data_IF_249853267513
#
_entry.id   IF_249853267513
#
_cell.length_a   1.000
_cell.length_b   1.000
_cell.length_c   1.000
_cell.angle_alpha   90.00
_cell.angle_beta   90.00
_cell.angle_gamma   90.00
#
_symmetry.space_group_name_H-M   'P 1'
#
loop_
_entity.id
_entity.type
_entity.pdbx_description
1 polymer ?
#
# COMPACT_ATOMS: atom_id res chain seq x y z
N UNK A 1 51.40 5.41 -28.64
CA UNK A 1 51.74 4.11 -28.47
C UNK A 1 50.67 2.90 -28.15
N UNK A 2 49.72 2.45 -28.50
CA UNK A 2 48.84 1.56 -28.45
C UNK A 2 49.41 0.35 -27.93
N UNK A 3 48.39 -0.78 -27.39
CA UNK A 3 49.03 -1.47 -26.46
C UNK A 3 49.27 -2.96 -26.71
N UNK A 4 49.20 -2.77 -28.82
CA UNK A 4 49.07 -3.90 -29.47
C UNK A 4 50.36 -3.94 -30.39
N UNK A 5 51.61 -3.18 -30.16
CA UNK A 5 52.33 -3.25 -30.82
C UNK A 5 53.73 -4.39 -30.95
N UNK A 6 53.29 -4.84 -29.61
CA UNK A 6 54.17 -6.07 -29.56
C UNK A 6 53.61 -7.55 -29.75
N UNK A 7 52.66 -7.43 -29.67
CA UNK A 7 52.12 -8.33 -30.42
C UNK A 7 51.78 -9.37 -31.46
N UNK A 8 51.92 -10.56 -31.08
CA UNK A 8 52.05 -11.49 -32.41
C UNK A 8 50.44 -11.78 -33.04
N UNK A 9 50.64 -11.72 -34.33
CA UNK A 9 49.56 -11.79 -35.03
C UNK A 9 47.97 -12.19 -34.61
N UNK A 10 48.05 -13.68 -33.87
CA UNK A 10 47.21 -14.25 -33.50
C UNK A 10 46.83 -13.29 -31.92
N UNK A 11 48.25 -12.78 -31.21
CA UNK A 11 47.09 -12.75 -29.89
C UNK A 11 46.67 -10.87 -30.43
N UNK A 12 47.38 -10.62 -31.23
CA UNK A 12 46.27 -8.94 -31.68
C UNK A 12 44.47 -9.69 -32.26
N UNK A 13 44.79 -10.64 -33.27
CA UNK A 13 43.14 -10.71 -33.55
C UNK A 13 42.69 -11.40 -32.13
N UNK A 14 42.91 -12.21 -31.33
CA UNK A 14 42.31 -12.81 -30.00
C UNK A 14 41.87 -11.29 -29.00
N UNK A 15 42.89 -10.27 -28.94
CA UNK A 15 42.36 -9.16 -28.46
C UNK A 15 41.38 -8.25 -28.63
N UNK A 16 41.38 -7.91 -29.99
CA UNK A 16 40.16 -7.80 -30.90
C UNK A 16 38.94 -8.67 -30.66
N UNK A 17 38.99 -9.62 -31.17
CA UNK A 17 37.49 -10.24 -30.58
C UNK A 17 37.08 -10.36 -29.08
N UNK A 18 37.86 -10.12 -28.14
CA UNK A 18 37.81 -9.83 -27.01
C UNK A 18 37.29 -9.09 -26.40
N UNK A 19 37.58 -7.52 -27.06
CA UNK A 19 36.82 -6.48 -26.97
C UNK A 19 35.80 -6.14 -27.71
N UNK A 20 35.53 -7.16 -28.64
CA UNK A 20 33.89 -6.30 -29.47
C UNK A 20 33.03 -7.81 -28.58
N UNK A 21 33.57 -8.96 -28.10
CA UNK A 21 32.83 -10.03 -26.72
C UNK A 21 32.49 -8.76 -26.01
N UNK A 22 33.66 -7.89 -25.19
CA UNK A 22 32.87 -7.35 -24.03
C UNK A 22 32.13 -6.11 -24.33
N UNK A 23 32.19 -5.80 -25.26
CA UNK A 23 31.38 -4.08 -25.71
C UNK A 23 29.56 -5.05 -26.12
N UNK A 24 29.60 -6.78 -27.15
CA UNK A 24 28.39 -6.82 -26.75
C UNK A 24 28.03 -7.48 -25.85
N UNK A 25 28.53 -7.65 -24.59
CA UNK A 25 27.99 -8.04 -22.84
C UNK A 25 27.53 -7.06 -22.13
N UNK A 26 28.39 -5.53 -22.90
CA UNK A 26 27.96 -4.06 -22.06
C UNK A 26 26.46 -4.11 -22.74
N UNK A 27 25.95 -4.53 -24.43
CA UNK A 27 24.89 -4.20 -24.46
C UNK A 27 23.69 -4.88 -24.02
N UNK A 28 23.83 -6.63 -24.19
CA UNK A 28 23.36 -7.37 -23.73
C UNK A 28 22.67 -7.03 -22.16
N UNK A 29 23.68 -6.62 -21.28
CA UNK A 29 23.78 -6.35 -19.65
C UNK A 29 23.17 -5.49 -19.53
N UNK A 30 22.66 -3.89 -20.34
CA UNK A 30 22.09 -2.51 -20.63
C UNK A 30 20.48 -3.34 -20.59
N UNK A 31 20.33 -4.41 -21.64
CA UNK A 31 19.13 -4.93 -21.97
C UNK A 31 18.52 -6.10 -20.80
N UNK A 32 17.57 -5.59 -19.92
CA UNK A 32 16.84 -6.36 -18.79
C UNK A 32 16.25 -7.61 -19.99
N UNK A 33 15.82 -7.33 -21.21
CA UNK A 33 14.79 -8.07 -21.74
C UNK A 33 15.16 -9.13 -22.46
N UNK A 34 16.48 -8.50 -23.01
CA UNK A 34 17.89 -9.75 -23.83
C UNK A 34 18.14 -10.81 -22.96
N UNK A 35 18.37 -11.92 -23.05
CA UNK A 35 18.80 -13.33 -22.74
C UNK A 35 20.34 -13.20 -22.80
N UNK A 36 20.80 -13.18 -21.64
CA UNK A 36 22.11 -13.45 -21.08
C UNK A 36 22.63 -14.44 -21.43
N UNK A 37 22.98 -15.27 -22.92
CA UNK A 37 23.10 -16.60 -23.15
C UNK A 37 24.88 -16.36 -23.76
N UNK A 38 25.00 -17.40 -23.78
CA UNK A 38 26.48 -17.45 -24.92
C UNK A 38 26.40 -17.26 -26.36
N UNK A 39 24.56 -18.07 -26.58
CA UNK A 39 24.09 -17.47 -27.82
C UNK A 39 24.10 -16.52 -28.35
N UNK A 40 23.54 -15.41 -27.50
CA UNK A 40 23.27 -14.05 -27.43
C UNK A 40 24.13 -13.12 -27.52
N UNK A 41 25.54 -13.70 -26.52
CA UNK A 41 26.20 -13.09 -26.69
C UNK A 41 27.22 -13.32 -27.82
N UNK A 42 27.15 -14.26 -28.35
CA UNK A 42 27.48 -14.73 -29.71
C UNK A 42 27.31 -13.96 -31.13
N UNK A 43 26.00 -14.39 -30.80
CA UNK A 43 25.08 -12.98 -32.35
C UNK A 43 25.08 -11.82 -31.79
N UNK A 44 25.93 -11.39 -30.66
CA UNK A 44 25.92 -9.91 -30.78
C UNK A 44 27.21 -9.37 -31.30
N UNK A 45 28.22 -9.83 -30.57
CA UNK A 45 29.51 -9.96 -31.23
C UNK A 45 29.82 -10.19 -32.83
N UNK A 46 29.04 -10.80 -33.44
CA UNK A 46 29.15 -11.27 -34.41
C UNK A 46 30.37 -12.23 -34.68
N UNK A 47 30.27 -13.09 -33.99
CA UNK A 47 31.30 -14.74 -33.67
C UNK A 47 30.62 -15.96 -33.04
N UNK A 48 31.38 -16.97 -33.76
CA UNK A 48 31.04 -18.38 -33.67
C UNK A 48 31.16 -18.68 -32.26
N UNK A 49 29.96 -19.54 -31.98
CA UNK A 49 30.41 -20.24 -30.58
C UNK A 49 31.18 -20.64 -29.69
N UNK A 50 32.00 -21.57 -31.00
CA UNK A 50 33.12 -22.59 -30.98
C UNK A 50 34.68 -21.40 -30.37
N UNK A 51 34.27 -20.37 -30.84
CA UNK A 51 35.32 -19.53 -31.12
C UNK A 51 35.21 -18.52 -29.44
N UNK A 52 34.21 -18.21 -28.70
CA UNK A 52 33.84 -18.04 -27.71
C UNK A 52 34.60 -19.05 -26.64
N UNK A 53 34.34 -19.95 -26.47
CA UNK A 53 34.64 -21.62 -26.00
C UNK A 53 35.75 -22.30 -25.46
N UNK A 54 36.73 -21.76 -26.80
CA UNK A 54 37.94 -21.62 -26.99
C UNK A 54 39.01 -20.90 -26.18
N UNK A 55 38.33 -19.45 -26.39
CA UNK A 55 39.38 -18.88 -26.36
C UNK A 55 39.17 -17.50 -25.05
N UNK A 56 37.40 -17.97 -24.79
CA UNK A 56 37.24 -16.61 -24.26
C UNK A 56 36.13 -17.14 -22.86
N UNK A 57 36.52 -17.79 -21.87
CA UNK A 57 36.17 -18.22 -20.54
C UNK A 57 35.78 -17.50 -19.76
N UNK A 58 36.80 -16.19 -19.61
CA UNK A 58 36.64 -15.08 -18.96
C UNK A 58 35.63 -14.46 -19.16
N UNK A 59 35.12 -14.01 -20.35
CA UNK A 59 34.12 -13.52 -20.86
C UNK A 59 32.53 -14.34 -20.24
N UNK A 60 32.95 -15.93 -20.75
CA UNK A 60 31.50 -16.81 -20.00
C UNK A 60 31.67 -16.29 -18.92
N UNK A 61 32.29 -16.25 -18.08
CA UNK A 61 32.38 -16.22 -16.37
C UNK A 61 31.65 -14.75 -15.81
N UNK A 62 32.04 -14.13 -16.63
CA UNK A 62 31.38 -12.49 -16.83
C UNK A 62 30.01 -12.57 -16.89
N UNK A 63 29.58 -13.06 -18.24
CA UNK A 63 28.16 -13.50 -18.19
C UNK A 63 27.56 -14.46 -17.88
N UNK A 64 28.07 -15.45 -16.88
CA UNK A 64 27.15 -16.10 -15.74
C UNK A 64 26.74 -15.63 -14.84
N UNK A 65 27.97 -14.78 -14.31
CA UNK A 65 27.98 -13.79 -13.35
C UNK A 65 26.54 -12.61 -13.23
N UNK A 66 26.67 -12.06 -14.10
CA UNK A 66 25.69 -11.07 -14.57
C UNK A 66 24.05 -11.89 -14.92
N UNK A 67 23.93 -12.91 -15.44
CA UNK A 67 22.66 -14.07 -15.55
C UNK A 67 22.37 -14.41 -14.32
N UNK A 68 23.37 -15.12 -13.35
CA UNK A 68 23.17 -15.07 -12.02
C UNK A 68 22.51 -14.24 -11.18
N UNK A 69 23.07 -12.58 -11.33
CA UNK A 69 23.10 -11.27 -10.47
C UNK A 69 21.45 -10.99 -10.86
N UNK A 70 21.13 -11.18 -12.23
CA UNK A 70 19.96 -10.73 -12.75
C UNK A 70 18.53 -11.61 -12.25
N UNK A 71 18.58 -13.44 -12.50
CA UNK A 71 18.07 -13.76 -11.77
C UNK A 71 17.88 -14.03 -10.13
N UNK A 72 18.84 -13.20 -9.42
CA UNK A 72 18.56 -13.02 -7.70
C UNK A 72 17.88 -11.83 -7.79
N UNK A 73 17.83 -11.17 -8.80
CA UNK A 73 17.05 -9.84 -8.66
C UNK A 73 15.60 -9.74 -8.84
N UNK A 74 15.42 -10.41 -10.00
CA UNK A 74 14.33 -10.96 -10.39
C UNK A 74 12.97 -12.19 -9.03
N UNK A 75 13.77 -12.68 -8.00
CA UNK A 75 13.26 -14.07 -7.35
C UNK A 75 13.13 -13.17 -5.79
N UNK A 76 13.43 -12.02 -6.03
CA UNK A 76 13.73 -10.87 -4.67
C UNK A 76 12.60 -9.74 -5.01
N UNK A 77 12.54 -9.23 -6.38
CA UNK A 77 11.49 -8.58 -6.21
C UNK A 77 10.04 -9.09 -6.55
N UNK A 78 9.86 -10.70 -7.33
CA UNK A 78 8.49 -11.21 -7.15
C UNK A 78 8.60 -11.43 -5.30
N UNK A 79 9.13 -11.86 -4.91
CA UNK A 79 8.73 -12.14 -3.39
C UNK A 79 8.20 -11.48 -2.37
N UNK A 80 8.99 -9.96 -2.80
CA UNK A 80 8.31 -8.48 -2.28
C UNK A 80 7.20 -8.38 -2.86
N UNK A 81 6.85 -8.13 -3.78
CA UNK A 81 5.54 -8.32 -4.97
C UNK A 81 4.04 -8.97 -4.18
N UNK A 82 4.67 -10.72 -3.78
CA UNK A 82 3.79 -11.71 -3.35
C UNK A 82 3.55 -11.33 -1.79
N UNK A 83 4.84 -10.86 -0.71
CA UNK A 83 4.40 -10.56 0.68
C UNK A 83 3.79 -8.92 0.39
N UNK A 84 3.78 -7.60 -0.08
CA UNK A 84 2.95 -6.66 -0.18
C UNK A 84 1.33 -7.29 -0.67
N UNK A 85 1.28 -8.25 -1.48
CA UNK A 85 -0.22 -8.51 -1.77
C UNK A 85 -0.61 -9.51 -0.63
N UNK A 86 -0.11 -9.98 0.26
CA UNK A 86 -0.83 -10.55 1.20
C UNK A 86 -1.19 -9.48 2.36
N UNK A 87 0.05 -8.62 2.48
CA UNK A 87 -0.43 -7.88 3.57
C UNK A 87 -1.35 -6.83 2.93
N UNK A 88 -1.08 -6.42 2.21
CA UNK A 88 -2.43 -5.33 1.75
C UNK A 88 -4.27 -6.06 1.30
N UNK A 89 -4.01 -7.54 1.26
CA UNK A 89 -5.62 -8.24 1.65
C UNK A 89 -5.92 -8.44 2.91
N UNK A 90 -4.95 -8.39 4.09
CA UNK A 90 -4.99 -8.49 5.40
C UNK A 90 -5.61 -7.36 5.58
N UNK A 91 -5.04 -6.09 5.91
CA UNK A 91 -5.26 -4.41 5.87
C UNK A 91 -6.78 -4.43 5.24
N UNK A 92 -6.92 -4.47 4.21
CA UNK A 92 -8.81 -4.49 3.49
C UNK A 92 -9.63 -5.34 4.71
N UNK A 93 -9.37 -7.08 5.11
CA UNK A 93 -9.99 -7.42 5.61
C UNK A 93 -10.39 -6.71 7.51
N UNK A 94 -9.38 -6.26 7.51
CA UNK A 94 -9.24 -5.14 9.35
C UNK A 94 -10.15 -4.51 8.79
N UNK A 95 -10.24 -3.30 7.93
CA UNK A 95 -10.59 -2.31 7.76
C UNK A 95 -11.88 -2.59 7.49
N UNK A 96 -12.31 -3.46 6.95
CA UNK A 96 -13.85 -4.04 6.69
C UNK A 96 -14.51 -4.47 8.01
N UNK A 97 -13.48 -5.11 8.89
CA UNK A 97 -13.55 -5.52 9.95
C UNK A 97 -14.20 -4.50 11.38
N UNK A 98 -13.27 -3.30 11.21
CA UNK A 98 -13.01 -2.61 12.22
C UNK A 98 -14.52 -1.01 11.09
N UNK A 99 -14.95 -1.23 9.82
CA UNK A 99 -16.11 -0.50 9.49
C UNK A 99 -17.52 -1.10 10.15
N UNK A 100 -17.53 -2.60 9.96
CA UNK A 100 -18.42 -3.03 10.77
C UNK A 100 -18.78 -2.87 12.17
N UNK A 101 -17.83 -2.64 12.82
CA UNK A 101 -17.78 -2.20 14.59
C UNK A 101 -18.00 -1.15 14.49
N UNK A 102 -17.53 -0.14 13.94
CA UNK A 102 -17.44 1.47 13.33
C UNK A 102 -19.69 1.47 13.87
N UNK A 103 -20.15 0.77 12.57
CA UNK A 103 -21.57 0.97 12.65
C UNK A 103 -22.08 0.25 13.52
N UNK A 104 -22.04 -1.02 14.35
CA UNK A 104 -22.22 -1.12 15.55
C UNK A 104 -22.20 -0.38 16.57
N UNK A 105 -21.10 0.32 16.97
CA UNK A 105 -21.01 1.32 18.07
C UNK A 105 -21.87 2.61 17.78
N UNK A 106 -21.82 3.14 16.23
CA UNK A 106 -22.75 4.28 16.24
C UNK A 106 -24.06 4.07 16.49
N UNK A 107 -24.63 3.07 16.00
CA UNK A 107 -25.88 2.45 16.48
C UNK A 107 -26.47 2.29 17.68
N UNK A 108 -25.60 1.88 18.84
CA UNK A 108 -25.70 1.74 19.63
C UNK A 108 -25.57 3.49 20.62
N UNK A 109 -24.68 4.14 20.25
CA UNK A 109 -24.69 5.31 20.21
C UNK A 109 -26.34 5.96 20.59
N UNK A 110 -26.38 6.08 18.60
CA UNK A 110 -28.04 6.93 19.01
C UNK A 110 -29.21 5.70 19.19
N UNK A 111 -28.83 4.67 19.82
CA UNK A 111 -30.09 4.37 20.73
C UNK A 111 -30.07 4.76 21.79
N UNK A 112 -28.97 4.68 22.51
CA UNK A 112 -28.19 5.56 23.73
C UNK A 112 -29.27 6.96 23.69
N UNK A 113 -29.07 7.80 22.69
CA UNK A 113 -29.06 9.52 22.57
C UNK A 113 -30.88 9.39 22.47
N UNK A 114 -31.28 8.68 22.06
CA UNK A 114 -32.89 8.12 21.59
C UNK A 114 -33.72 7.81 23.25
N UNK A 115 -33.09 7.11 23.66
CA UNK A 115 -33.62 6.94 25.61
C UNK A 115 -33.14 7.87 26.43
N UNK A 116 -32.13 8.44 26.25
CA UNK A 116 -31.89 10.09 27.04
C UNK A 116 -32.72 10.84 26.55
N UNK A 117 -33.44 10.85 25.07
CA UNK A 117 -34.15 12.15 24.92
C UNK A 117 -34.99 11.92 25.73
N UNK A 118 -35.99 10.77 25.50
CA UNK A 118 -37.12 9.94 26.13
C UNK A 118 -36.86 10.34 27.32
N UNK A 119 -36.37 10.20 28.39
CA UNK A 119 -35.84 10.20 29.67
C UNK A 119 -36.20 11.67 30.34
N UNK A 120 -35.08 12.60 29.83
CA UNK A 120 -35.62 14.04 29.97
C UNK A 120 -36.99 14.44 29.70
N UNK A 121 -37.61 14.38 28.13
CA UNK A 121 -39.15 14.27 28.38
C UNK A 121 -39.86 14.16 29.17
N UNK A 122 -39.87 12.92 29.74
CA UNK A 122 -40.11 12.44 31.06
C UNK A 122 -40.47 12.99 31.98
N UNK A 123 -38.78 13.51 32.18
CA UNK A 123 -38.60 14.12 33.66
C UNK A 123 -38.73 15.62 33.70
N UNK A 124 -39.00 16.41 32.29
CA UNK A 124 -39.84 17.41 32.20
C UNK A 124 -41.17 17.49 32.24
N UNK A 125 -41.98 16.69 32.39
CA UNK A 125 -42.92 16.21 32.48
C UNK A 125 -43.90 16.66 33.24
N UNK A 126 -42.73 15.20 34.51
CA UNK A 126 -42.81 15.33 36.08
C UNK A 126 -42.98 16.66 36.62
N UNK A 127 -41.63 17.49 36.25
CA UNK A 127 -41.33 18.56 37.00
C UNK A 127 -42.42 19.33 36.23
N UNK A 128 -43.24 19.52 35.69
CA UNK A 128 -44.42 20.73 35.10
C UNK A 128 -45.23 19.97 35.78
N UNK A 129 -45.91 18.84 36.03
CA UNK A 129 -46.89 17.98 37.11
C UNK A 129 -46.71 18.35 38.07
N UNK A 130 -45.26 18.72 38.85
CA UNK A 130 -45.01 18.95 40.44
C UNK A 130 -45.31 20.29 40.57
N UNK A 131 -44.74 21.08 39.34
CA UNK A 131 -45.13 22.66 39.86
C UNK A 131 -46.44 23.39 39.34
N UNK A 132 -47.43 22.40 38.75
CA UNK A 132 -48.53 22.45 39.29
C UNK A 132 -49.42 21.96 40.49
N UNK A 133 -49.09 21.04 41.10
CA UNK A 133 -49.17 20.53 42.52
C UNK A 133 -48.80 21.56 43.37
N UNK A 134 -47.97 22.43 43.30
CA UNK A 134 -47.09 23.56 44.59
C UNK A 134 -47.89 24.57 43.80
N UNK A 135 -48.19 25.25 42.96
CA UNK A 135 -49.01 26.49 42.67
C UNK A 135 -49.66 26.61 43.58
N UNK A 136 -49.77 27.60 44.54
CA UNK A 136 -50.39 28.21 45.43
C UNK A 136 -52.27 28.37 44.99
N UNK A 137 -53.13 27.68 46.03
CA UNK A 137 -54.74 27.90 45.52
C UNK A 137 -55.20 29.84 45.28
N UNK A 138 -55.28 29.90 44.50
CA UNK A 138 -55.88 31.98 44.74
C UNK A 138 -57.29 31.22 45.30
N UNK A 139 -57.54 31.68 46.02
CA UNK A 139 -58.57 31.92 46.87
C UNK A 139 -59.37 33.09 46.42
N UNK A 140 -60.50 33.10 45.52
CA UNK A 140 -60.97 34.23 45.50
C UNK A 140 -61.83 35.20 46.36
N UNK A 141 -61.15 36.02 47.13
CA UNK A 141 -61.97 37.38 47.67
C UNK A 141 -63.26 37.04 47.59
N UNK A 142 -64.45 36.31 48.25
CA UNK A 142 -66.00 37.07 48.34
C UNK A 142 -66.54 38.39 48.56
N UNK A 143 -67.01 39.15 47.75
CA UNK A 143 -67.00 40.22 48.15
C UNK A 143 -68.24 40.32 49.39
N UNK A 144 -67.18 40.27 50.60
CA UNK A 144 -68.39 41.23 51.89
C UNK A 144 -68.28 42.37 51.86
N UNK A 145 -69.53 42.85 51.50
CA UNK A 145 -70.31 44.37 51.74
C UNK A 145 -71.09 44.92 50.87
N UNK A 146 -72.63 44.76 50.79
CA UNK A 146 -73.20 45.70 50.95
C UNK A 146 -74.41 45.07 52.39
N UNK A 147 -75.08 45.86 53.51
CA UNK A 147 -75.74 45.87 53.90
C UNK A 147 -76.88 46.55 53.41
N UNK A 148 -78.57 46.28 53.83
CA UNK A 148 -79.24 46.79 52.86
C UNK A 148 -80.26 48.25 53.19
N UNK A 149 -80.69 48.68 52.63
CA UNK A 149 -81.98 49.62 52.76
C UNK A 149 -83.09 49.06 52.65
N UNK A 150 -83.99 49.17 53.55
CA UNK A 150 -85.63 48.93 53.73
C UNK A 150 -85.70 50.83 53.39
N UNK A 151 -87.22 51.02 52.61
CA UNK A 151 -87.83 51.53 52.41
C UNK A 151 -88.35 51.74 51.32
#
# INVERSE_FOLDING_TARGET
>A
MTKTDGLTPPQRRHARTKARLREALRKLSADPAQPLTAAALAREAGIGRNALYTGHADVLGELRALAAQRAAASKVSRRDREADGEDIRRLEKDKQKLATQNAGLLRRALDAEERLKRSEDRNAQLLREIAKLRAPAVVPRGNAGQPGRQD
#
